data_IF_022217581669
#
_entry.id   IF_022217581669
#
_cell.length_a   1.000
_cell.length_b   1.000
_cell.length_c   1.000
_cell.angle_alpha   90.00
_cell.angle_beta   90.00
_cell.angle_gamma   90.00
#
_symmetry.space_group_name_H-M   'P 1'
#
loop_
_entity.id
_entity.type
_entity.pdbx_description
1 polymer ?
#
# COMPACT_ATOMS: atom_id res chain seq x y z
N UNK A 1 0.54 13.13 19.56
CA UNK A 1 1.60 12.99 18.66
C UNK A 1 1.55 13.07 16.68
N UNK A 2 2.70 13.14 16.07
CA UNK A 2 2.64 13.27 14.83
C UNK A 2 2.87 11.96 14.60
N UNK A 3 2.53 11.27 13.83
CA UNK A 3 2.91 9.96 13.31
C UNK A 3 3.22 9.84 11.66
N UNK A 4 4.25 9.50 11.11
CA UNK A 4 4.25 9.26 9.82
C UNK A 4 5.52 7.69 9.72
N UNK A 5 4.65 7.13 9.24
CA UNK A 5 5.36 6.03 9.05
C UNK A 5 5.60 5.42 7.24
N UNK A 6 5.35 6.51 6.54
CA UNK A 6 5.16 6.61 4.94
C UNK A 6 3.64 6.39 4.56
N UNK A 7 3.79 5.63 3.28
CA UNK A 7 2.54 6.19 2.25
C UNK A 7 2.53 4.17 2.12
N UNK A 8 0.82 4.16 1.96
CA UNK A 8 0.59 2.66 1.02
C UNK A 8 0.07 3.09 0.14
N UNK A 9 -0.15 3.10 -0.91
CA UNK A 9 -0.36 2.80 -2.54
C UNK A 9 -2.12 2.20 -2.21
N UNK A 10 -2.63 3.22 -2.88
CA UNK A 10 -4.17 3.14 -3.15
C UNK A 10 -4.67 1.86 -4.54
N UNK A 11 -4.51 0.81 -4.10
CA UNK A 11 -4.21 -0.11 -5.32
C UNK A 11 -5.67 -0.50 -5.21
N UNK A 12 -7.09 -0.20 -4.57
CA UNK A 12 -8.32 -1.03 -4.07
C UNK A 12 -9.45 -0.81 -6.02
N UNK A 13 -9.33 0.20 -6.59
CA UNK A 13 -9.75 0.04 -7.91
C UNK A 13 -8.84 -0.96 -8.60
N UNK A 14 -7.59 -0.57 -8.68
CA UNK A 14 -6.69 -1.39 -9.23
C UNK A 14 -6.69 -2.91 -8.99
N UNK A 15 -6.71 -3.31 -8.13
CA UNK A 15 -7.35 -5.23 -7.77
C UNK A 15 -8.65 -5.07 -8.02
N UNK A 16 -9.89 -4.74 -8.07
CA UNK A 16 -11.12 -4.57 -8.28
C UNK A 16 -11.59 -4.99 -9.74
N UNK A 17 -10.85 -4.10 -10.29
CA UNK A 17 -10.42 -4.51 -12.00
C UNK A 17 -9.97 -5.97 -12.49
N UNK A 18 -9.52 -6.42 -11.27
CA UNK A 18 -8.64 -7.93 -11.62
C UNK A 18 -6.98 -8.00 -12.12
N UNK A 19 -6.38 -6.71 -11.50
CA UNK A 19 -5.34 -5.99 -11.75
C UNK A 19 -4.31 -6.92 -11.06
N UNK A 20 -3.10 -7.12 -11.50
CA UNK A 20 -1.98 -8.13 -9.86
C UNK A 20 -1.56 -6.77 -9.69
N UNK A 21 -0.84 -6.79 -8.26
CA UNK A 21 -0.11 -5.81 -7.65
C UNK A 21 1.01 -6.57 -7.40
N UNK A 22 2.45 -5.67 -7.72
CA UNK A 22 3.58 -6.01 -7.37
C UNK A 22 4.37 -5.39 -6.20
N UNK A 23 5.13 -6.40 -5.50
CA UNK A 23 5.82 -5.91 -4.16
C UNK A 23 6.59 -5.03 -4.83
N UNK A 24 7.30 -3.88 -4.51
CA UNK A 24 8.08 -2.55 -4.97
C UNK A 24 9.23 -2.61 -3.60
N UNK A 25 10.15 -3.76 -3.80
CA UNK A 25 11.28 -3.89 -2.61
C UNK A 25 12.20 -2.57 -2.06
N UNK A 26 12.46 -2.10 -3.05
CA UNK A 26 12.86 -0.55 -3.02
C UNK A 26 12.09 0.30 -1.68
N UNK A 27 10.60 1.08 -2.36
CA UNK A 27 9.84 1.54 -1.48
C UNK A 27 9.06 0.65 -0.13
N UNK A 28 9.21 -0.28 -0.48
CA UNK A 28 8.36 -1.60 0.42
C UNK A 28 6.77 -1.29 0.85
N UNK A 29 6.26 -1.01 -0.84
CA UNK A 29 4.93 -1.09 -1.39
C UNK A 29 4.42 -1.78 -2.38
N UNK A 30 3.09 -2.41 -2.25
CA UNK A 30 2.38 -2.76 -3.15
C UNK A 30 2.01 -1.50 -4.42
N UNK A 31 2.73 -1.96 -5.49
CA UNK A 31 1.91 -0.99 -6.87
C UNK A 31 1.29 -1.63 -7.76
N UNK A 32 0.92 -0.64 -8.62
CA UNK A 32 0.05 -1.84 -9.68
C UNK A 32 1.08 -2.46 -10.41
N UNK A 33 0.52 -3.87 -11.03
CA UNK A 33 1.83 -4.76 -11.65
C UNK A 33 1.09 -4.40 -13.24
N UNK A 34 0.25 -5.91 -13.07
CA UNK A 34 -0.19 -6.57 -14.28
C UNK A 34 -1.43 -6.01 -14.64
N UNK A 35 -2.07 -4.79 -15.55
CA UNK A 35 -2.95 -4.82 -16.17
C UNK A 35 -4.53 -5.75 -16.65
N UNK A 36 -5.45 -5.63 -16.21
CA UNK A 36 -6.20 -6.83 -16.69
C UNK A 36 -7.53 -5.70 -17.60
N UNK A 37 -7.45 -4.62 -17.65
CA UNK A 37 -7.97 -3.88 -18.47
C UNK A 37 -7.32 -2.62 -19.10
N UNK A 38 -8.47 -2.04 -19.82
CA UNK A 38 -7.73 -0.71 -20.13
C UNK A 38 -7.61 0.65 -19.69
N UNK A 39 -6.84 0.38 -18.85
CA UNK A 39 -6.25 1.68 -17.81
C UNK A 39 -5.52 1.94 -17.07
N UNK A 40 -5.16 3.48 -16.97
CA UNK A 40 -3.54 3.36 -15.90
C UNK A 40 -3.58 4.15 -14.46
N UNK A 41 -3.02 3.35 -13.63
CA UNK A 41 -2.79 4.10 -12.62
C UNK A 41 -2.10 5.31 -12.61
N UNK A 42 -2.08 6.63 -11.43
CA UNK A 42 -0.79 7.87 -12.29
C UNK A 42 -0.92 8.11 -10.65
N UNK A 43 0.12 8.88 -10.40
CA UNK A 43 0.71 9.37 -8.77
C UNK A 43 1.16 8.41 -7.92
N UNK A 44 0.52 8.89 -6.66
CA UNK A 44 0.71 8.34 -5.64
C UNK A 44 0.67 6.95 -5.68
N UNK A 45 -0.57 6.15 -6.63
CA UNK A 45 -0.91 5.09 -6.47
C UNK A 45 -0.72 4.01 -7.38
N UNK A 46 0.24 4.59 -8.03
CA UNK A 46 0.89 4.25 -9.09
C UNK A 46 2.61 4.07 -8.61
N UNK A 47 2.82 4.30 -7.44
CA UNK A 47 3.66 4.44 -6.53
C UNK A 47 5.26 5.75 -7.27
N UNK A 48 4.69 6.75 -7.54
CA UNK A 48 5.07 8.01 -8.64
C UNK A 48 4.72 8.83 -6.89
N UNK A 49 6.23 9.22 -6.38
CA UNK A 49 6.11 10.01 -5.70
C UNK A 49 6.76 11.47 -6.25
N UNK A 50 5.85 12.62 -5.38
CA UNK A 50 6.28 14.04 -5.25
C UNK A 50 5.66 14.29 -6.47
N UNK A 51 5.08 15.66 -6.14
CA UNK A 51 3.83 16.51 -6.80
C UNK A 51 4.61 16.99 -8.78
N UNK A 52 5.90 17.14 -8.84
CA UNK A 52 6.29 17.73 -9.98
C UNK A 52 6.34 16.12 -10.99
N UNK A 53 6.61 14.77 -10.53
CA UNK A 53 6.52 13.68 -11.18
C UNK A 53 5.27 13.25 -11.07
N UNK A 54 4.56 13.30 -10.20
CA UNK A 54 3.06 13.17 -10.49
C UNK A 54 2.10 13.51 -11.70
N UNK A 55 2.45 15.08 -11.59
CA UNK A 55 1.79 15.77 -12.69
C UNK A 55 2.65 15.35 -14.04
N UNK A 56 3.87 15.56 -14.26
CA UNK A 56 3.87 14.72 -15.88
C UNK A 56 3.86 13.57 -15.79
N UNK A 57 3.63 12.51 -15.36
CA UNK A 57 3.19 11.09 -15.23
C UNK A 57 1.34 11.49 -15.87
N UNK A 58 0.88 12.17 -14.91
CA UNK A 58 -0.55 12.29 -15.54
C UNK A 58 -1.18 13.06 -16.58
N UNK A 59 0.19 14.31 -17.01
CA UNK A 59 -0.42 14.82 -18.38
C UNK A 59 0.46 14.02 -19.63
N UNK A 60 1.65 12.55 -19.61
CA UNK A 60 1.45 11.68 -20.14
C UNK A 60 0.51 10.91 -20.58
N UNK A 61 -0.25 10.33 -19.48
CA UNK A 61 -1.08 9.51 -19.68
C UNK A 61 -2.27 9.79 -19.96
N UNK A 62 -2.58 11.32 -19.39
CA UNK A 62 -4.03 11.90 -19.79
C UNK A 62 -3.56 11.86 -21.79
N UNK A 63 -2.44 11.98 -22.33
CA UNK A 63 -2.75 12.41 -23.62
C UNK A 63 -2.37 10.80 -24.78
N UNK A 64 -1.88 10.16 -23.88
CA UNK A 64 -2.06 9.04 -24.54
C UNK A 64 -3.80 8.53 -24.11
N UNK A 65 -4.27 8.28 -23.46
CA UNK A 65 -5.84 7.81 -23.37
C UNK A 65 -6.26 8.86 -24.32
N UNK A 66 -6.28 10.22 -24.22
CA UNK A 66 -7.20 10.77 -25.34
C UNK A 66 -6.69 10.65 -26.77
N UNK A 67 -5.95 10.08 -27.20
CA UNK A 67 -4.80 10.09 -28.19
C UNK A 67 -5.39 8.30 -28.70
N UNK A 68 -5.65 7.54 -27.82
CA UNK A 68 -6.00 6.38 -27.88
C UNK A 68 -7.74 5.86 -27.77
N UNK A 69 -8.77 6.93 -27.51
CA UNK A 69 -9.90 7.19 -27.66
C UNK A 69 -9.90 7.89 -29.01
N UNK A 70 -8.73 8.30 -29.51
CA UNK A 70 -9.13 8.96 -30.83
C UNK A 70 -9.63 10.23 -31.11
N UNK A 71 -9.37 11.30 -29.96
CA UNK A 71 -9.14 12.29 -29.77
C UNK A 71 -8.05 13.06 -30.66
N UNK A 72 -8.19 14.19 -31.11
CA UNK A 72 -6.98 14.64 -32.08
C UNK A 72 -6.28 15.36 -30.97
N UNK A 73 -5.09 15.27 -31.45
CA UNK A 73 -3.65 16.06 -30.75
C UNK A 73 -4.41 17.21 -30.03
N UNK A 74 -4.24 18.15 -29.02
CA UNK A 74 -4.55 19.36 -29.17
C UNK A 74 -3.30 20.09 -27.77
N UNK A 75 -3.09 21.31 -27.88
CA UNK A 75 -1.72 21.21 -27.30
C UNK A 75 -2.24 21.70 -25.80
N UNK A 76 -1.76 21.33 -24.85
CA UNK A 76 -2.46 21.62 -23.42
C UNK A 76 -1.49 22.11 -22.94
N UNK A 77 -1.97 23.22 -21.96
CA UNK A 77 -0.76 23.79 -20.59
C UNK A 77 -0.76 23.23 -19.85
N UNK A 78 0.56 22.47 -19.48
CA UNK A 78 0.86 21.95 -18.13
C UNK A 78 1.25 22.78 -17.35
N UNK A 79 0.50 23.08 -15.66
CA UNK A 79 0.85 23.82 -15.07
C UNK A 79 2.19 24.15 -14.87
N UNK A 80 2.86 24.68 -14.18
CA UNK A 80 3.85 25.20 -13.17
C UNK A 80 3.82 24.28 -12.24
N UNK A 81 4.69 23.44 -11.50
CA UNK A 81 4.42 23.61 -10.64
C UNK A 81 5.66 23.28 -9.51
N UNK A 82 5.56 24.02 -8.35
CA UNK A 82 6.25 24.13 -7.43
C UNK A 82 6.14 23.26 -6.25
N UNK A 83 7.37 22.50 -5.87
CA UNK A 83 7.42 21.23 -5.03
C UNK A 83 8.45 21.35 -4.36
N UNK A 84 8.42 21.17 -3.30
CA UNK A 84 8.70 21.15 -1.59
C UNK A 84 9.62 19.13 -2.11
N UNK A 85 10.24 19.07 -0.81
CA UNK A 85 10.75 17.73 -0.80
C UNK A 85 9.74 16.51 -0.96
N UNK A 86 10.81 15.62 -1.64
CA UNK A 86 9.89 14.26 -2.13
C UNK A 86 10.32 12.82 -1.12
N UNK A 87 9.25 12.45 -0.16
CA UNK A 87 9.70 11.64 0.64
C UNK A 87 8.80 9.96 0.60
N UNK A 88 9.43 9.38 0.15
CA UNK A 88 8.93 7.81 -0.11
C UNK A 88 9.72 6.46 0.70
N UNK A 89 10.62 6.77 1.87
CA UNK A 89 10.87 5.63 2.41
C UNK A 89 9.35 5.33 3.37
N UNK A 90 9.18 4.66 4.22
CA UNK A 90 8.36 3.83 5.79
C UNK A 90 8.57 3.00 6.14
N UNK A 91 7.81 2.13 7.13
CA UNK A 91 8.00 1.42 8.17
C UNK A 91 6.65 0.23 7.42
N UNK A 92 7.09 -0.77 7.69
CA UNK A 92 5.93 -1.76 7.62
C UNK A 92 6.34 -2.67 8.84
N UNK A 93 5.25 -3.22 9.22
CA UNK A 93 5.19 -4.15 10.23
C UNK A 93 5.48 -3.86 11.75
N UNK A 94 5.97 -4.02 12.98
CA UNK A 94 5.77 -3.55 13.99
C UNK A 94 6.98 -2.27 14.60
N UNK A 95 6.77 -1.69 15.29
CA UNK A 95 7.88 -0.74 15.77
C UNK A 95 8.97 -1.15 16.32
N UNK A 96 9.78 -0.44 16.11
CA UNK A 96 11.47 -0.87 16.92
C UNK A 96 10.85 -0.88 18.23
N UNK A 97 11.35 -2.15 18.91
CA UNK A 97 11.35 -2.14 20.41
C UNK A 97 9.73 -3.04 20.81
N UNK A 98 9.08 -2.98 19.57
CA UNK A 98 7.80 -4.55 19.26
C UNK A 98 8.09 -5.81 18.88
N UNK A 99 9.38 -6.29 19.01
CA UNK A 99 9.71 -7.31 18.31
C UNK A 99 8.79 -8.39 18.67
N UNK A 100 9.27 -10.01 18.21
CA UNK A 100 8.58 -11.23 18.66
C UNK A 100 8.58 -11.49 20.11
N UNK A 101 9.95 -11.12 20.90
CA UNK A 101 10.19 -11.92 22.39
C UNK A 101 9.53 -10.50 23.14
N UNK A 102 9.06 -9.44 22.91
CA UNK A 102 8.59 -8.12 23.62
C UNK A 102 7.01 -8.63 23.80
N UNK A 103 6.67 -7.67 25.28
CA UNK A 103 5.50 -7.84 25.80
C UNK A 103 4.72 -6.46 25.58
N UNK A 104 5.29 -5.80 24.62
CA UNK A 104 4.96 -4.42 24.92
C UNK A 104 3.60 -4.31 23.65
N UNK A 105 2.96 -3.31 23.85
CA UNK A 105 1.38 -3.31 23.11
C UNK A 105 1.27 -2.82 21.98
N UNK A 106 1.83 -3.26 20.67
CA UNK A 106 2.16 -2.55 19.51
C UNK A 106 0.67 -2.96 18.71
N UNK A 107 -0.40 -1.98 18.62
CA UNK A 107 -1.71 -1.95 18.15
C UNK A 107 -0.75 -1.72 16.39
N UNK A 108 -1.94 -2.87 15.52
CA UNK A 108 -1.98 -2.79 13.88
C UNK A 108 -2.89 -2.87 13.79
N UNK A 109 -4.60 -2.79 14.65
CA UNK A 109 -5.82 -2.01 14.13
C UNK A 109 -6.13 -1.96 15.18
N UNK A 110 -6.48 -0.65 15.31
CA UNK A 110 -6.46 0.35 16.40
C UNK A 110 -8.47 -0.32 16.81
N UNK A 111 -8.91 -0.29 15.28
CA UNK A 111 -10.68 -0.15 15.74
C UNK A 111 -11.13 -1.74 16.37
N UNK A 112 -10.30 -2.37 15.79
CA UNK A 112 -10.43 -3.86 16.76
C UNK A 112 -9.52 -4.21 17.73
N UNK A 113 -8.84 -3.55 18.23
CA UNK A 113 -7.56 -3.77 19.25
C UNK A 113 -6.99 -4.39 18.84
N UNK A 114 -6.32 -4.74 17.53
CA UNK A 114 -5.83 -5.92 17.21
C UNK A 114 -3.98 -5.66 17.57
N UNK A 115 -3.53 -6.51 17.90
CA UNK A 115 -2.24 -6.04 18.20
C UNK A 115 -0.90 -6.82 17.21
N UNK A 116 0.23 -6.71 17.21
CA UNK A 116 1.35 -7.33 16.42
C UNK A 116 1.73 -8.53 16.99
N UNK A 117 1.14 -9.23 18.30
CA UNK A 117 1.11 -10.16 19.00
C UNK A 117 0.29 -10.80 18.93
N UNK A 118 -1.18 -10.98 18.74
CA UNK A 118 -2.09 -11.20 18.19
C UNK A 118 -1.67 -11.55 16.71
N UNK A 119 -1.39 -11.45 15.49
CA UNK A 119 -0.80 -11.84 14.50
C UNK A 119 0.05 -12.57 14.66
N UNK A 120 1.17 -12.56 15.69
CA UNK A 120 2.12 -13.43 15.66
C UNK A 120 1.29 -14.51 16.33
N UNK A 121 0.54 -14.54 17.20
CA UNK A 121 -0.44 -15.98 18.06
C UNK A 121 -0.91 -16.58 16.72
N UNK A 122 -1.89 -15.77 15.82
CA UNK A 122 -2.30 -16.65 14.95
C UNK A 122 -1.36 -17.26 14.02
N UNK A 123 -0.19 -17.02 13.25
CA UNK A 123 0.56 -17.99 12.92
C UNK A 123 1.11 -19.12 13.87
N UNK A 124 1.55 -18.90 14.90
CA UNK A 124 2.08 -19.73 15.85
C UNK A 124 0.98 -20.90 16.08
N UNK A 125 -0.26 -20.23 16.08
CA UNK A 125 -1.60 -21.52 16.34
C UNK A 125 -1.72 -22.24 14.47
N UNK A 126 -0.89 -21.95 13.89
CA UNK A 126 -0.61 -22.96 12.98
C UNK A 126 -1.49 -21.95 11.04
N UNK A 127 -1.93 -20.83 11.37
CA UNK A 127 -2.35 -20.14 10.22
C UNK A 127 -1.33 -19.75 9.41
N UNK A 128 -1.48 -19.62 8.38
CA UNK A 128 -0.08 -19.98 7.07
C UNK A 128 -0.93 -18.67 5.83
N UNK A 129 -1.84 -18.62 5.54
CA UNK A 129 -2.53 -17.35 4.92
C UNK A 129 -3.08 -16.42 5.48
N UNK A 130 -2.80 -14.99 4.84
CA UNK A 130 -3.39 -14.24 5.33
C UNK A 130 -4.35 -13.80 5.50
N UNK A 131 -5.58 -14.91 5.15
CA UNK A 131 -6.40 -14.60 4.80
C UNK A 131 -6.89 -15.22 6.47
N UNK A 132 -6.66 -16.61 6.24
CA UNK A 132 -6.76 -17.39 7.93
C UNK A 132 -6.31 -16.00 8.95
N UNK A 133 -5.34 -15.50 8.75
CA UNK A 133 -5.01 -14.76 9.98
C UNK A 133 -5.87 -13.59 10.06
N UNK A 134 -6.36 -12.65 9.09
CA UNK A 134 -7.42 -11.72 8.91
C UNK A 134 -8.80 -12.46 9.98
N UNK A 135 -9.32 -13.71 9.77
CA UNK A 135 -10.19 -14.19 10.29
C UNK A 135 -10.21 -14.48 11.70
N UNK A 136 -8.77 -14.95 11.85
CA UNK A 136 -8.79 -15.08 13.49
C UNK A 136 -8.47 -13.94 14.36
N UNK A 137 -8.02 -12.95 13.95
CA UNK A 137 -7.43 -11.61 14.61
C UNK A 137 -8.03 -10.78 14.21
N UNK A 138 -9.13 -10.80 13.04
CA UNK A 138 -9.90 -9.68 12.84
C UNK A 138 -9.48 -8.59 12.37
N UNK A 139 -8.29 -8.63 12.07
CA UNK A 139 -7.45 -7.69 11.31
C UNK A 139 -7.76 -7.04 9.81
N UNK A 140 -8.01 -5.84 9.40
CA UNK A 140 -8.85 -5.12 8.79
C UNK A 140 -10.17 -5.77 8.41
N UNK A 141 -10.63 -5.79 9.17
CA UNK A 141 -12.22 -6.35 9.05
C UNK A 141 -12.91 -4.89 9.80
N UNK A 142 -12.18 -4.17 10.40
CA UNK A 142 -12.74 -2.74 10.58
C UNK A 142 -13.88 -2.35 10.01
N UNK A 143 -14.35 -1.05 10.47
CA UNK A 143 -14.97 0.25 9.06
C UNK A 143 -14.16 0.32 8.31
N UNK A 144 -12.87 0.92 8.21
CA UNK A 144 -11.82 1.43 7.61
C UNK A 144 -11.48 0.30 6.72
N UNK A 145 -11.90 -1.22 7.12
CA UNK A 145 -11.67 -1.80 5.89
C UNK A 145 -9.77 -1.86 5.82
N UNK A 146 -9.42 -2.12 6.94
CA UNK A 146 -7.39 -2.34 6.96
C UNK A 146 -7.06 -1.58 6.36
N UNK A 147 -7.36 -0.10 6.17
CA UNK A 147 -6.66 0.92 4.74
C UNK A 147 -5.26 1.59 5.80
N UNK A 148 -5.31 1.32 7.15
CA UNK A 148 -4.22 1.47 8.10
C UNK A 148 -3.40 0.18 8.73
N UNK A 149 -4.09 -0.90 8.60
CA UNK A 149 -3.59 -2.33 9.18
C UNK A 149 -3.15 -3.09 8.31
N UNK A 150 -3.72 -3.31 7.12
CA UNK A 150 -3.47 -4.54 6.38
C UNK A 150 -1.95 -4.88 6.20
N UNK A 151 -1.23 -3.70 5.42
CA UNK A 151 -0.01 -3.76 4.92
C UNK A 151 1.36 -3.81 5.90
N UNK A 152 1.09 -3.88 7.74
CA UNK A 152 1.23 -3.91 9.15
C UNK A 152 1.37 -5.53 9.59
N UNK A 153 0.00 -5.54 8.79
CA UNK A 153 -0.28 -7.42 9.45
C UNK A 153 0.47 -8.02 8.41
N UNK A 154 0.46 -7.81 7.39
CA UNK A 154 1.33 -8.46 6.82
C UNK A 154 2.55 -8.97 6.86
N UNK A 155 2.60 -7.81 7.09
CA UNK A 155 4.22 -7.45 7.27
C UNK A 155 4.77 -8.53 8.27
N UNK A 156 4.10 -8.00 9.28
CA UNK A 156 4.60 -9.15 10.55
C UNK A 156 4.07 -10.88 10.57
N UNK A 157 2.88 -11.16 10.11
CA UNK A 157 2.75 -12.41 9.64
C UNK A 157 3.93 -12.92 8.70
N UNK A 158 4.49 -12.13 7.67
CA UNK A 158 5.43 -12.57 6.72
C UNK A 158 7.05 -12.74 7.36
N UNK A 159 7.27 -11.79 8.63
CA UNK A 159 8.10 -12.17 9.84
C UNK A 159 8.55 -13.13 10.11
N UNK A 160 6.96 -13.44 10.86
CA UNK A 160 6.98 -14.62 12.00
C UNK A 160 6.77 -15.86 11.04
N UNK A 161 6.50 -16.04 9.42
CA UNK A 161 6.61 -17.07 8.95
C UNK A 161 8.14 -17.52 8.09
N UNK A 162 8.74 -16.52 8.31
CA UNK A 162 10.43 -16.30 7.65
C UNK A 162 9.73 -16.17 6.08
N UNK A 163 8.96 -15.47 5.94
CA UNK A 163 8.62 -15.17 4.40
C UNK A 163 8.99 -13.60 4.00
N UNK A 164 9.30 -13.35 2.42
CA UNK A 164 9.43 -12.64 1.54
C UNK A 164 8.00 -11.68 1.94
N UNK A 165 7.45 -10.32 1.96
CA UNK A 165 6.42 -10.09 1.55
C UNK A 165 6.02 -10.03 0.37
#
# INVERSE_FOLDING_TARGET
ILMSAGWTPSVHLFSQSRGKVAFNDETKRFVPGIYAQDCVSVGACNGTDGLSATVDEAYAAGAKAAKDAGSKPAKGTKPRVDAGESWSRGMLGAAPGAGADTTVKAFVDFQNDVTAKDIRQAVHEGMRSIEHVKRFTTNGMATDQGKTSNMHGLAIAAETLGKPI
#
